data_IF_704897442753
#
_entry.id   IF_704897442753
#
_cell.length_a   1.000
_cell.length_b   1.000
_cell.length_c   1.000
_cell.angle_alpha   90.00
_cell.angle_beta   90.00
_cell.angle_gamma   90.00
#
_symmetry.space_group_name_H-M   'P 1'
#
loop_
_entity.id
_entity.type
_entity.pdbx_description
1 polymer ?
#
# COMPACT_ATOMS: atom_id res chain seq x y z
N UNK A 1 71.58 -0.84 31.82
CA UNK A 1 70.30 -0.13 31.73
C UNK A 1 70.04 1.15 31.08
N UNK A 2 69.53 0.70 30.09
CA UNK A 2 70.00 2.45 28.99
C UNK A 2 68.92 2.60 28.12
N UNK A 3 68.63 0.83 27.44
CA UNK A 3 68.37 0.66 26.39
C UNK A 3 66.56 0.08 26.66
N UNK A 4 65.56 0.00 28.06
CA UNK A 4 64.54 -0.49 28.36
C UNK A 4 63.65 0.52 28.14
N UNK A 5 63.89 1.71 27.81
CA UNK A 5 63.18 2.77 27.76
C UNK A 5 62.75 3.76 26.55
N UNK A 6 63.77 2.94 25.46
CA UNK A 6 63.18 3.35 24.54
C UNK A 6 62.45 2.58 23.64
N UNK A 7 62.01 1.36 24.03
CA UNK A 7 61.11 0.55 23.47
C UNK A 7 59.41 0.52 23.96
N UNK A 8 59.65 1.29 25.00
CA UNK A 8 58.30 1.48 25.63
C UNK A 8 57.57 2.79 24.83
N UNK A 9 58.38 3.68 23.57
CA UNK A 9 57.57 4.65 23.49
C UNK A 9 57.18 4.59 21.66
N UNK A 10 57.50 3.53 21.76
CA UNK A 10 57.01 3.23 19.59
C UNK A 10 55.33 1.93 20.11
N UNK A 11 55.20 1.84 20.89
CA UNK A 11 53.80 0.47 20.92
C UNK A 11 52.63 1.86 21.14
N UNK A 12 52.45 2.43 21.76
CA UNK A 12 51.48 3.96 21.70
C UNK A 12 50.59 4.07 20.52
N UNK A 13 51.18 4.17 19.16
CA UNK A 13 50.67 4.99 18.26
C UNK A 13 49.72 4.58 17.20
N UNK A 14 49.43 2.66 17.70
CA UNK A 14 48.69 1.96 16.99
C UNK A 14 47.44 1.47 17.85
N UNK A 15 46.73 2.59 18.37
CA UNK A 15 45.17 2.73 18.07
C UNK A 15 44.73 2.94 17.33
N UNK A 16 44.57 2.27 16.44
CA UNK A 16 43.17 2.15 15.41
C UNK A 16 42.01 3.10 15.99
N UNK A 17 42.33 4.22 15.67
CA UNK A 17 40.80 4.84 15.32
C UNK A 17 39.79 4.06 15.22
N UNK A 18 39.55 3.42 15.57
CA UNK A 18 38.10 2.07 14.71
C UNK A 18 37.13 3.54 14.13
N UNK A 19 36.85 3.83 13.01
CA UNK A 19 35.59 4.57 12.37
C UNK A 19 34.70 3.82 13.11
N UNK A 20 33.81 4.44 13.96
CA UNK A 20 32.54 4.23 14.30
C UNK A 20 31.32 4.93 13.04
N UNK A 21 30.96 3.55 12.39
CA UNK A 21 29.64 3.52 11.61
C UNK A 21 28.47 3.77 12.05
N UNK A 22 27.43 4.94 11.43
CA UNK A 22 26.04 4.75 11.96
C UNK A 22 25.65 6.28 11.07
N UNK A 23 24.45 6.42 10.82
CA UNK A 23 23.29 7.30 10.64
C UNK A 23 23.64 8.53 10.95
N UNK A 24 24.13 9.85 10.29
CA UNK A 24 24.08 11.08 10.79
C UNK A 24 22.82 12.12 10.40
N UNK A 25 21.82 11.13 9.23
CA UNK A 25 20.41 11.85 8.96
C UNK A 25 19.74 11.61 10.78
N UNK A 26 19.53 13.14 10.93
CA UNK A 26 18.44 13.48 12.26
C UNK A 26 17.71 12.94 11.80
N UNK A 27 16.86 12.52 10.79
CA UNK A 27 15.58 11.76 10.56
C UNK A 27 15.31 10.28 10.46
N UNK A 28 16.34 9.68 10.14
CA UNK A 28 16.92 8.22 10.66
C UNK A 28 16.49 7.40 12.24
N UNK A 29 15.70 6.09 12.14
CA UNK A 29 15.37 5.42 13.22
C UNK A 29 16.84 5.37 14.09
N UNK A 30 17.83 5.12 13.41
CA UNK A 30 18.80 4.80 13.82
C UNK A 30 19.87 5.60 14.19
N UNK A 31 19.40 7.26 14.43
CA UNK A 31 20.30 8.29 14.49
C UNK A 31 21.13 8.61 15.35
N UNK A 32 22.34 8.82 14.71
CA UNK A 32 23.85 8.61 15.91
C UNK A 32 25.00 9.25 15.52
N UNK A 33 24.89 11.11 15.51
CA UNK A 33 25.16 12.39 15.60
C UNK A 33 26.84 12.17 15.72
N UNK A 34 27.19 11.23 16.54
CA UNK A 34 28.73 10.74 16.89
C UNK A 34 29.51 9.90 15.93
N UNK A 35 28.96 9.39 15.03
CA UNK A 35 29.52 8.21 13.96
C UNK A 35 30.85 9.30 13.07
N UNK A 36 31.26 8.69 13.03
CA UNK A 36 33.12 8.87 12.23
C UNK A 36 32.31 9.16 10.97
N UNK A 37 31.60 8.10 10.19
CA UNK A 37 31.43 7.48 9.09
C UNK A 37 29.42 7.28 8.84
N UNK A 38 28.83 8.60 8.44
CA UNK A 38 27.70 8.23 7.59
C UNK A 38 27.29 7.07 6.68
N UNK A 39 26.57 6.26 7.32
CA UNK A 39 26.07 4.90 6.72
C UNK A 39 24.79 4.35 7.36
N UNK A 40 23.90 3.55 6.71
CA UNK A 40 23.25 2.56 7.13
C UNK A 40 21.93 3.42 7.72
N UNK A 41 21.56 4.11 7.30
CA UNK A 41 20.61 4.64 8.11
C UNK A 41 18.95 3.84 7.71
N UNK A 42 18.00 3.74 8.57
CA UNK A 42 16.93 3.08 8.82
C UNK A 42 16.08 4.32 9.02
N UNK A 43 14.92 4.23 8.39
CA UNK A 43 13.68 5.06 8.70
C UNK A 43 12.73 4.84 8.58
N UNK A 44 11.39 5.38 9.25
CA UNK A 44 10.18 5.22 9.15
C UNK A 44 9.51 4.47 7.99
N UNK A 45 8.13 3.86 8.00
CA UNK A 45 7.45 3.52 7.06
C UNK A 45 6.14 4.10 6.99
N UNK A 46 5.52 4.44 5.71
CA UNK A 46 4.14 4.72 5.44
C UNK A 46 3.48 3.26 5.57
N UNK A 47 2.39 3.46 6.31
CA UNK A 47 1.54 2.40 7.28
C UNK A 47 0.39 2.40 6.47
N UNK A 48 -0.59 1.78 5.87
CA UNK A 48 -2.36 1.69 5.45
C UNK A 48 -2.63 0.73 6.50
N UNK A 49 -3.80 1.50 7.45
CA UNK A 49 -4.93 1.14 7.72
C UNK A 49 -5.86 1.02 7.10
N UNK A 50 -6.84 -0.10 7.22
CA UNK A 50 -7.90 -0.23 6.11
C UNK A 50 -9.25 -0.80 6.85
N UNK A 51 -10.23 0.24 6.54
CA UNK A 51 -11.57 -0.37 7.23
C UNK A 51 -12.95 -0.05 6.03
N UNK A 52 -13.73 -0.77 6.71
CA UNK A 52 -14.87 -1.29 5.35
C UNK A 52 -16.02 -0.66 6.52
N UNK A 53 -16.85 0.31 5.65
CA UNK A 53 -18.34 0.81 6.49
C UNK A 53 -19.26 0.76 5.31
N UNK A 54 -20.72 0.88 6.17
CA UNK A 54 -21.74 0.86 5.38
C UNK A 54 -22.05 2.25 5.85
N UNK A 55 -22.51 2.92 5.13
CA UNK A 55 -23.57 4.12 5.19
C UNK A 55 -22.87 5.44 6.52
N UNK A 56 -21.48 4.92 6.08
CA UNK A 56 -20.75 6.46 7.14
C UNK A 56 -20.41 6.18 8.55
N UNK A 57 -21.22 5.19 9.28
CA UNK A 57 -21.06 4.79 10.64
C UNK A 57 -21.16 3.75 10.83
N UNK A 58 -21.50 2.77 10.12
CA UNK A 58 -21.76 1.20 10.72
C UNK A 58 -20.58 0.42 10.14
N UNK A 59 -19.83 -0.48 11.00
CA UNK A 59 -18.70 -1.24 10.24
C UNK A 59 -19.43 -2.12 9.23
N UNK A 60 -18.86 -2.46 8.10
CA UNK A 60 -19.15 -3.51 7.26
C UNK A 60 -18.93 -4.68 7.58
N UNK A 61 -20.03 -5.94 7.13
CA UNK A 61 -19.79 -7.35 7.33
C UNK A 61 -20.14 -8.51 6.28
N UNK A 62 -19.06 -8.86 5.94
CA UNK A 62 -18.55 -9.73 5.01
C UNK A 62 -20.03 -10.61 4.78
N UNK A 63 -20.47 -10.80 5.91
CA UNK A 63 -21.72 -12.26 6.77
C UNK A 63 -23.12 -11.25 6.61
N UNK A 64 -23.04 -10.25 6.65
CA UNK A 64 -24.32 -9.56 6.62
C UNK A 64 -24.78 -9.94 5.14
N UNK A 65 -25.98 -9.06 5.01
CA UNK A 65 -27.43 -8.95 3.78
C UNK A 65 -27.79 -7.66 3.80
N UNK A 66 -27.47 -6.36 2.59
CA UNK A 66 -27.94 -5.34 2.52
C UNK A 66 -28.95 -5.10 1.52
N UNK A 67 -29.31 -3.90 1.57
CA UNK A 67 -30.54 -3.63 0.85
C UNK A 67 -29.92 -3.25 -0.86
N UNK A 68 -30.05 -3.69 -2.05
CA UNK A 68 -29.69 -2.45 -3.20
C UNK A 68 -30.73 -1.52 -3.03
N UNK A 69 -30.68 -0.86 -4.02
CA UNK A 69 -31.36 0.93 -4.54
C UNK A 69 -33.33 0.26 -4.85
N UNK A 70 -32.81 -1.38 -5.16
CA UNK A 70 -34.71 -1.06 -5.15
C UNK A 70 -34.86 -2.09 -3.85
N UNK A 71 -33.99 -1.81 -3.42
CA UNK A 71 -34.32 -3.19 -1.28
C UNK A 71 -34.78 -4.46 -1.39
N UNK A 72 -33.80 -5.06 -2.60
CA UNK A 72 -33.40 -6.28 -3.08
C UNK A 72 -32.11 -6.63 -2.24
N UNK A 73 -32.52 -7.60 -1.64
CA UNK A 73 -31.93 -8.43 -0.12
C UNK A 73 -30.10 -9.09 -0.90
N UNK A 74 -29.16 -8.57 -1.10
CA UNK A 74 -28.11 -9.17 -1.61
C UNK A 74 -26.83 -9.68 -0.18
N UNK A 75 -25.67 -9.89 -0.65
CA UNK A 75 -24.81 -10.78 0.08
C UNK A 75 -23.40 -9.95 -0.76
N UNK A 76 -22.11 -9.33 -0.66
CA UNK A 76 -21.35 -9.31 -0.84
C UNK A 76 -20.55 -10.11 -0.24
N UNK A 77 -19.83 -11.20 -1.15
CA UNK A 77 -18.59 -12.20 -0.97
C UNK A 77 -17.84 -12.12 -0.42
N UNK A 78 -17.16 -11.11 -1.65
CA UNK A 78 -16.07 -10.81 -2.02
C UNK A 78 -15.50 -9.64 -2.73
N UNK A 79 -14.54 -8.84 -2.08
CA UNK A 79 -14.31 -7.17 -2.84
C UNK A 79 -12.71 -7.76 -2.82
N UNK A 80 -12.25 -7.53 -4.08
CA UNK A 80 -10.36 -7.43 -4.33
C UNK A 80 -10.17 -6.72 -5.20
N UNK A 81 -9.28 -5.80 -4.40
CA UNK A 81 -8.34 -4.65 -5.54
C UNK A 81 -6.94 -4.58 -5.25
N UNK A 82 -5.93 -3.83 -5.80
CA UNK A 82 -4.95 -3.52 -6.09
C UNK A 82 -5.16 -1.82 -5.13
N UNK A 83 -4.47 -1.59 -4.52
CA UNK A 83 -3.99 -0.45 -4.24
C UNK A 83 -2.55 -0.13 -4.30
N UNK A 84 -1.93 1.04 -5.01
CA UNK A 84 -0.67 1.35 -5.39
C UNK A 84 -0.22 3.16 -5.07
N UNK A 85 0.99 3.15 -5.50
CA UNK A 85 1.21 4.44 -6.08
C UNK A 85 0.90 5.77 -5.00
N UNK A 86 0.62 5.61 -3.69
CA UNK A 86 0.26 6.20 -2.53
C UNK A 86 1.61 7.17 -2.64
N UNK A 87 1.09 8.60 -2.28
CA UNK A 87 1.68 9.89 -2.03
C UNK A 87 1.10 11.44 -1.49
N UNK A 88 1.94 11.78 -0.90
CA UNK A 88 1.17 12.49 0.11
C UNK A 88 1.27 14.29 -0.28
N UNK A 89 0.76 14.87 -0.21
CA UNK A 89 0.95 16.23 -0.88
C UNK A 89 1.35 17.36 0.45
N UNK A 90 2.13 18.20 0.45
CA UNK A 90 2.44 19.02 1.79
C UNK A 90 1.77 20.05 1.00
N UNK A 91 1.84 21.24 2.41
CA UNK A 91 0.92 22.61 2.09
C UNK A 91 1.78 23.67 0.97
N UNK A 92 3.33 23.26 0.49
CA UNK A 92 4.05 23.84 -0.31
C UNK A 92 3.23 23.88 -1.91
N UNK A 93 2.19 22.32 -1.91
CA UNK A 93 1.86 21.77 -3.50
C UNK A 93 2.84 20.26 -3.66
N UNK A 94 3.53 20.42 -3.34
CA UNK A 94 4.82 19.12 -3.24
C UNK A 94 4.37 17.68 -3.13
N UNK A 95 4.09 16.65 -3.94
CA UNK A 95 3.81 15.28 -4.01
C UNK A 95 4.82 14.36 -3.48
N UNK A 96 5.29 13.68 -2.48
CA UNK A 96 6.35 12.50 -1.97
C UNK A 96 5.39 11.64 -2.34
N UNK A 97 6.13 10.44 -2.13
CA UNK A 97 6.18 9.32 -2.41
C UNK A 97 7.26 8.56 -1.37
N UNK A 98 6.38 6.75 -1.32
CA UNK A 98 7.22 6.06 -0.84
C UNK A 98 8.56 6.17 -1.62
N UNK A 99 10.07 5.63 -0.94
CA UNK A 99 10.75 5.71 -1.64
C UNK A 99 11.65 4.28 -2.28
N UNK A 100 11.09 3.10 -1.41
CA UNK A 100 11.33 1.78 -1.42
C UNK A 100 11.08 1.21 -3.01
N UNK A 101 12.14 0.32 -3.31
CA UNK A 101 11.48 -0.44 -4.38
C UNK A 101 11.72 -2.08 -4.27
N UNK A 102 10.97 -2.51 -5.07
CA UNK A 102 11.39 -4.13 -4.71
C UNK A 102 11.73 -4.82 -6.49
N UNK A 103 12.46 -5.74 -6.50
CA UNK A 103 12.50 -6.50 -7.79
C UNK A 103 11.53 -7.50 -8.12
N UNK A 104 11.07 -7.47 -9.29
CA UNK A 104 10.16 -8.15 -9.35
C UNK A 104 10.36 -9.30 -11.04
N UNK A 105 10.36 -10.50 -10.92
CA UNK A 105 10.61 -11.16 -12.34
C UNK A 105 9.38 -10.95 -13.38
N UNK A 106 10.23 -10.77 -13.86
CA UNK A 106 8.83 -10.85 -15.60
C UNK A 106 9.19 -12.03 -16.50
N UNK A 107 7.90 -12.27 -17.33
CA UNK A 107 7.32 -13.34 -17.90
C UNK A 107 8.64 -13.91 -18.91
N UNK A 108 9.50 -12.70 -18.97
CA UNK A 108 10.36 -13.36 -20.25
C UNK A 108 11.89 -13.66 -20.00
N UNK A 109 12.13 -13.70 -18.35
CA UNK A 109 12.74 -14.32 -17.30
C UNK A 109 14.05 -13.22 -16.82
N UNK A 110 13.34 -12.11 -17.09
CA UNK A 110 14.33 -10.61 -16.81
C UNK A 110 13.60 -10.13 -15.55
N UNK A 111 14.29 -8.70 -14.57
CA UNK A 111 13.38 -8.24 -13.55
C UNK A 111 13.54 -6.85 -13.36
N UNK A 112 12.53 -6.25 -13.12
CA UNK A 112 12.13 -5.03 -13.02
C UNK A 112 11.69 -4.34 -12.05
N UNK A 113 12.51 -3.09 -11.31
CA UNK A 113 12.13 -2.61 -9.98
C UNK A 113 10.94 -1.92 -9.95
N UNK A 114 10.05 -2.12 -8.97
CA UNK A 114 8.91 -0.96 -9.09
C UNK A 114 8.81 -0.99 -7.25
N UNK A 115 8.08 0.42 -7.33
CA UNK A 115 7.62 0.24 -6.13
C UNK A 115 7.32 -0.62 -5.36
N UNK A 116 7.21 -0.18 -3.69
CA UNK A 116 6.95 -1.14 -2.59
C UNK A 116 5.55 -0.87 -2.25
N UNK A 117 5.26 0.30 -2.52
CA UNK A 117 3.69 1.10 -2.10
C UNK A 117 2.83 0.11 -2.69
N UNK A 118 2.48 -1.10 -3.05
CA UNK A 118 1.49 -1.99 -3.53
C UNK A 118 0.85 -2.77 -2.06
N UNK A 119 -0.72 -2.94 -2.57
CA UNK A 119 -1.31 -3.61 -1.93
C UNK A 119 -2.50 -4.04 -2.20
N UNK A 120 -3.03 -5.35 -1.41
CA UNK A 120 -4.39 -5.61 -1.79
C UNK A 120 -5.56 -5.49 -1.22
N UNK A 121 -6.67 -4.21 -0.84
CA UNK A 121 -7.92 -4.64 -0.56
C UNK A 121 -8.49 -6.11 -0.54
N UNK A 122 -8.98 -6.32 0.72
CA UNK A 122 -9.18 -7.90 0.88
C UNK A 122 -10.07 -7.75 1.97
N UNK A 123 -10.80 -9.23 2.50
CA UNK A 123 -11.26 -8.92 3.66
C UNK A 123 -10.33 -9.00 4.95
N UNK A 124 -9.34 -9.83 5.18
CA UNK A 124 -8.80 -10.11 5.89
C UNK A 124 -7.67 -9.24 6.81
N UNK A 125 -7.13 -8.48 5.47
CA UNK A 125 -5.93 -7.78 5.60
C UNK A 125 -6.11 -6.38 6.22
N UNK A 126 -5.70 -6.34 7.31
CA UNK A 126 -6.45 -4.59 7.95
C UNK A 126 -5.19 -3.53 8.32
N UNK A 127 -3.37 -3.97 8.17
CA UNK A 127 -2.97 -3.37 8.14
C UNK A 127 -1.46 -3.09 6.99
N UNK A 128 -1.04 -2.66 5.99
CA UNK A 128 0.19 -2.85 4.90
C UNK A 128 1.25 -2.11 5.49
N UNK A 129 2.44 -2.47 5.26
CA UNK A 129 3.62 -1.53 5.51
C UNK A 129 3.65 -1.19 3.41
N UNK A 130 3.80 -0.44 3.48
CA UNK A 130 3.92 -0.02 2.21
C UNK A 130 5.33 0.74 1.93
N UNK A 131 6.25 0.46 2.80
CA UNK A 131 7.81 1.26 2.74
C UNK A 131 8.21 2.19 3.28
N UNK A 132 9.12 2.89 3.20
CA UNK A 132 10.04 3.73 3.74
C UNK A 132 9.70 5.26 2.91
N UNK A 133 9.21 5.84 4.00
CA UNK A 133 8.84 7.14 3.74
C UNK A 133 9.28 8.63 4.98
N UNK A 134 10.66 9.64 4.07
CA UNK A 134 11.42 9.80 4.91
C UNK A 134 11.21 11.02 5.10
N UNK A 135 9.90 11.89 5.32
CA UNK A 135 9.29 12.98 5.06
C UNK A 135 8.36 13.28 6.57
N UNK A 136 9.39 14.18 7.50
CA UNK A 136 8.16 14.64 8.69
C UNK A 136 8.09 15.99 7.75
N UNK A 137 6.59 16.25 7.88
CA UNK A 137 6.39 17.45 7.50
C UNK A 137 4.51 17.01 7.68
N UNK A 138 3.67 18.04 7.29
CA UNK A 138 2.45 18.50 7.59
C UNK A 138 2.04 18.21 6.44
N UNK A 139 0.61 17.15 5.44
CA UNK A 139 -0.03 16.96 4.45
C UNK A 139 -1.20 17.01 4.78
N UNK A 140 -1.67 17.33 3.63
CA UNK A 140 -3.26 18.25 3.14
C UNK A 140 -4.30 17.35 2.51
N UNK A 141 -3.40 16.45 1.38
CA UNK A 141 -3.89 15.28 0.64
C UNK A 141 -2.93 14.12 0.70
N UNK A 142 -4.18 12.66 0.06
CA UNK A 142 -3.59 11.66 0.09
C UNK A 142 -3.40 11.27 -1.70
N UNK A 143 -2.89 10.61 -2.10
CA UNK A 143 -3.49 9.83 -3.04
C UNK A 143 -2.84 8.66 -3.52
N UNK A 144 -3.72 7.85 -4.65
CA UNK A 144 -2.90 6.36 -4.49
C UNK A 144 -4.38 5.80 -5.69
N UNK A 145 -3.89 5.10 -6.78
CA UNK A 145 -3.88 4.12 -7.44
C UNK A 145 -5.02 2.95 -6.90
N UNK A 146 -6.21 2.74 -7.80
CA UNK A 146 -6.80 1.92 -7.38
C UNK A 146 -6.82 1.08 -8.82
N UNK A 147 -6.45 -0.36 -8.57
CA UNK A 147 -6.16 -1.23 -9.89
C UNK A 147 -5.12 -1.75 -10.22
N UNK A 148 -4.98 -2.39 -11.27
CA UNK A 148 -3.43 -2.85 -11.91
C UNK A 148 -3.05 -1.56 -12.87
N UNK A 149 -1.69 -1.20 -12.72
CA UNK A 149 -1.45 -0.33 -13.95
C UNK A 149 -0.63 -1.34 -15.00
N UNK A 150 -0.15 -0.74 -16.16
CA UNK A 150 0.03 -1.07 -17.36
C UNK A 150 1.49 -1.85 -17.11
N UNK A 151 1.81 -1.33 -16.31
CA UNK A 151 3.33 -1.86 -16.18
C UNK A 151 3.51 -3.19 -15.49
N UNK A 152 2.50 -3.58 -15.07
CA UNK A 152 2.46 -5.04 -14.25
C UNK A 152 2.09 -6.20 -14.89
N UNK A 153 1.75 -5.34 -16.51
CA UNK A 153 1.68 -6.08 -17.45
C UNK A 153 2.34 -7.72 -17.49
N UNK A 154 3.69 -7.52 -17.57
CA UNK A 154 4.98 -8.48 -17.92
C UNK A 154 5.79 -9.56 -16.74
N UNK A 155 4.76 -9.02 -15.39
CA UNK A 155 5.21 -9.60 -14.29
C UNK A 155 4.81 -11.19 -14.54
N UNK A 156 5.80 -12.09 -13.66
CA UNK A 156 5.81 -13.43 -13.37
C UNK A 156 5.56 -14.02 -12.17
N UNK A 157 3.57 -14.04 -11.97
CA UNK A 157 3.50 -13.93 -10.51
C UNK A 157 3.54 -15.39 -9.23
N UNK A 158 3.80 -16.13 -10.30
CA UNK A 158 4.33 -17.54 -9.75
C UNK A 158 5.79 -17.27 -9.52
N UNK A 159 6.58 -16.68 -10.18
CA UNK A 159 8.00 -16.76 -9.99
C UNK A 159 8.47 -15.43 -8.05
N UNK A 160 7.24 -14.73 -8.69
CA UNK A 160 7.26 -12.87 -7.23
C UNK A 160 7.41 -14.13 -5.83
N UNK A 161 8.25 -14.00 -5.34
CA UNK A 161 8.73 -14.22 -3.52
C UNK A 161 7.17 -14.21 -3.08
N UNK A 162 6.68 -15.32 -2.32
CA UNK A 162 5.18 -15.86 -1.82
C UNK A 162 4.19 -14.54 -1.06
N UNK A 163 5.85 -13.53 -0.61
CA UNK A 163 5.28 -12.77 0.47
C UNK A 163 4.94 -11.40 0.15
N UNK A 164 5.33 -11.68 -1.18
CA UNK A 164 5.18 -9.84 -1.67
C UNK A 164 3.39 -9.79 -2.42
N UNK A 165 2.51 -8.67 -1.98
CA UNK A 165 1.47 -8.33 -2.65
C UNK A 165 1.40 -8.76 -4.38
N UNK A 166 1.84 -8.70 -4.85
CA UNK A 166 1.87 -9.32 -6.19
C UNK A 166 2.29 -10.85 -7.03
N UNK A 167 2.37 -11.62 -5.63
CA UNK A 167 2.65 -13.01 -5.67
C UNK A 167 1.12 -13.51 -6.27
N UNK A 168 1.49 -14.99 -7.00
CA UNK A 168 -0.10 -15.75 -6.60
C UNK A 168 -0.38 -16.59 -5.81
N UNK A 169 -0.03 -16.32 -4.52
CA UNK A 169 -0.40 -16.57 -3.47
C UNK A 169 -1.41 -15.46 -2.98
N UNK A 170 -1.53 -14.64 -3.13
CA UNK A 170 -2.25 -13.39 -2.91
C UNK A 170 -3.28 -13.35 -4.18
N UNK A 171 -2.48 -13.16 -5.32
CA UNK A 171 -3.14 -12.67 -6.07
C UNK A 171 -4.36 -13.69 -7.17
N UNK A 172 -4.34 -15.10 -6.25
CA UNK A 172 -5.30 -15.75 -7.42
C UNK A 172 -6.70 -15.68 -7.25
N UNK A 173 -7.29 -14.45 -7.12
CA UNK A 173 -8.50 -13.91 -7.53
C UNK A 173 -8.76 -12.88 -8.30
N UNK A 174 -6.93 -12.41 -8.72
CA UNK A 174 -6.89 -11.03 -9.33
C UNK A 174 -6.00 -11.12 -10.44
N UNK A 175 -5.79 -12.22 -11.05
CA UNK A 175 -4.69 -12.88 -11.98
C UNK A 175 -5.23 -13.69 -12.97
N UNK A 176 -5.87 -13.64 -14.36
CA UNK A 176 -6.11 -14.63 -15.55
C UNK A 176 -5.55 -14.01 -16.98
N UNK A 177 -5.96 -15.10 -17.83
CA UNK A 177 -5.26 -15.06 -18.91
C UNK A 177 -4.04 -14.17 -18.76
N UNK A 178 -3.05 -14.55 -18.10
CA UNK A 178 -1.57 -13.39 -18.09
C UNK A 178 -1.74 -12.28 -17.86
N UNK A 179 -2.85 -11.70 -17.28
CA UNK A 179 -2.91 -10.32 -16.99
C UNK A 179 -3.74 -10.43 -15.45
N UNK A 180 -3.25 -9.28 -14.88
CA UNK A 180 -3.59 -8.67 -13.97
C UNK A 180 -5.26 -7.65 -14.36
N UNK A 181 -5.73 -8.45 -13.20
CA UNK A 181 -7.78 -7.78 -13.18
C UNK A 181 -7.35 -6.91 -11.69
N UNK A 182 -7.67 -5.57 -12.08
CA UNK A 182 -8.08 -4.40 -11.10
C UNK A 182 -8.36 -4.73 -10.13
N UNK A 183 -10.04 -4.92 -10.34
CA UNK A 183 -10.85 -5.72 -9.39
C UNK A 183 -11.58 -6.68 -9.49
N UNK A 184 -12.16 -7.47 -8.46
CA UNK A 184 -13.06 -8.89 -8.70
C UNK A 184 -13.90 -8.19 -7.27
N UNK A 185 -15.40 -8.52 -7.51
CA UNK A 185 -16.40 -8.62 -6.76
C UNK A 185 -17.32 -9.25 -6.56
N UNK A 186 -17.78 -10.60 -5.89
CA UNK A 186 -18.73 -10.95 -5.97
C UNK A 186 -19.98 -10.90 -5.07
N UNK A 187 -21.12 -11.26 -5.65
CA UNK A 187 -22.26 -10.53 -5.13
C UNK A 187 -23.50 -11.72 -5.24
N UNK A 188 -24.45 -11.92 -4.21
CA UNK A 188 -25.03 -13.27 -3.86
C UNK A 188 -26.59 -12.35 -3.87
N UNK A 189 -27.41 -13.02 -4.80
CA UNK A 189 -28.88 -12.76 -4.28
C UNK A 189 -29.66 -13.71 -4.30
N UNK A 190 -30.17 -13.90 -3.40
CA UNK A 190 -30.46 -15.09 -3.23
C UNK A 190 -30.23 -16.57 -3.04
N UNK A 191 -29.63 -17.33 -4.23
CA UNK A 191 -29.17 -18.83 -4.44
C UNK A 191 -28.37 -18.07 -5.60
N UNK A 192 -28.59 -16.96 -6.35
CA UNK A 192 -27.53 -17.20 -7.72
C UNK A 192 -26.46 -15.72 -6.73
N UNK A 193 -24.87 -16.78 -7.64
CA UNK A 193 -23.87 -15.65 -7.14
C UNK A 193 -23.47 -15.40 -8.41
N UNK A 194 -23.09 -13.71 -8.61
CA UNK A 194 -22.34 -13.04 -9.61
C UNK A 194 -21.37 -12.71 -9.34
N UNK A 195 -20.31 -12.66 -10.69
CA UNK A 195 -18.85 -12.07 -10.30
C UNK A 195 -18.94 -10.59 -11.34
N UNK A 196 -18.31 -9.72 -10.85
CA UNK A 196 -18.32 -8.83 -11.87
C UNK A 196 -16.41 -8.10 -11.41
N UNK A 197 -15.96 -8.34 -12.55
CA UNK A 197 -14.73 -7.74 -13.19
C UNK A 197 -14.30 -6.12 -13.56
N UNK A 198 -13.64 -5.62 -12.87
CA UNK A 198 -12.90 -4.48 -13.24
C UNK A 198 -11.54 -4.40 -13.86
N UNK A 199 -11.36 -4.03 -14.83
CA UNK A 199 -9.90 -3.76 -15.85
C UNK A 199 -9.63 -2.39 -15.01
N UNK A 200 -10.08 -1.61 -15.31
CA UNK A 200 -9.31 -0.22 -15.77
C UNK A 200 -8.44 0.12 -14.29
N UNK A 201 -7.57 0.92 -14.57
CA UNK A 201 -7.42 2.03 -13.01
C UNK A 201 -8.01 2.83 -12.77
N UNK A 202 -7.80 3.73 -11.54
CA UNK A 202 -8.65 4.69 -11.20
C UNK A 202 -7.93 5.62 -9.94
N UNK A 203 -7.74 6.80 -10.61
CA UNK A 203 -6.92 7.55 -8.93
C UNK A 203 -7.74 8.00 -8.12
N UNK A 204 -7.53 8.14 -6.78
CA UNK A 204 -8.51 8.42 -5.77
C UNK A 204 -7.56 9.58 -5.03
N UNK A 205 -8.18 10.28 -4.46
CA UNK A 205 -7.74 11.71 -4.17
C UNK A 205 -8.04 12.15 -3.19
N UNK A 206 -7.90 11.94 -1.57
CA UNK A 206 -8.39 12.27 -0.44
C UNK A 206 -7.91 13.39 0.05
N UNK A 207 -8.59 14.39 0.65
CA UNK A 207 -8.34 15.44 1.80
C UNK A 207 -7.97 14.66 3.33
N UNK A 208 -6.83 15.20 3.78
CA UNK A 208 -5.52 14.72 4.71
C UNK A 208 -5.40 15.68 6.02
N UNK A 209 -5.68 15.10 6.97
CA UNK A 209 -4.67 15.72 7.79
C UNK A 209 -4.13 15.60 9.02
N UNK A 210 -2.40 15.18 8.18
CA UNK A 210 -1.93 14.58 8.96
C UNK A 210 -0.32 15.26 8.96
N UNK A 211 0.14 14.97 10.08
CA UNK A 211 1.93 15.17 10.53
C UNK A 211 2.70 14.58 10.57
N UNK A 212 3.50 13.89 10.09
CA UNK A 212 4.75 13.46 9.85
C UNK A 212 5.53 13.32 11.19
N UNK A 213 6.05 12.54 11.67
CA UNK A 213 7.39 12.78 12.88
C UNK A 213 8.44 12.12 11.90
N UNK A 214 9.78 12.15 13.55
CA UNK A 214 10.70 11.32 12.51
C UNK A 214 10.72 10.57 13.94
N UNK A 215 9.91 9.86 14.97
CA UNK A 215 9.92 9.23 15.46
C UNK A 215 9.30 8.26 15.64
N UNK A 216 8.17 7.99 14.57
CA UNK A 216 7.01 6.82 14.85
C UNK A 216 6.94 6.78 12.88
N UNK A 217 6.24 5.50 12.83
CA UNK A 217 6.02 5.15 11.15
C UNK A 217 4.16 6.08 10.80
N UNK A 218 4.35 7.04 9.83
CA UNK A 218 3.60 7.37 9.44
C UNK A 218 2.05 6.63 9.25
N UNK A 219 1.10 6.84 10.09
CA UNK A 219 0.07 5.92 9.57
C UNK A 219 -0.92 6.32 8.74
N UNK A 220 -1.31 5.70 7.69
CA UNK A 220 -2.87 6.44 7.01
C UNK A 220 -4.09 5.44 7.60
N UNK A 221 -5.20 6.24 7.99
CA UNK A 221 -6.15 5.26 7.83
C UNK A 221 -7.45 5.98 7.20
N UNK A 222 -7.76 4.66 5.81
CA UNK A 222 -8.82 4.81 4.67
C UNK A 222 -9.96 4.03 5.03
N UNK A 223 -11.11 4.60 4.85
CA UNK A 223 -12.06 3.16 4.81
C UNK A 223 -13.16 3.32 3.50
N UNK A 224 -13.47 2.48 3.09
CA UNK A 224 -14.34 2.33 1.96
C UNK A 224 -16.03 2.10 2.06
N UNK A 225 -16.67 3.12 2.46
CA UNK A 225 -18.00 2.63 2.27
C UNK A 225 -18.45 1.93 1.09
N UNK A 226 -19.22 1.01 1.24
CA UNK A 226 -19.61 0.06 0.73
C UNK A 226 -21.05 0.42 0.09
N UNK A 227 -21.79 1.22 0.71
CA UNK A 227 -22.83 1.52 0.24
C UNK A 227 -22.76 3.03 -0.78
N UNK A 228 -22.24 3.35 -0.32
CA UNK A 228 -21.63 5.01 -1.79
C UNK A 228 -20.89 4.15 -3.13
N UNK A 229 -19.99 2.82 -2.64
CA UNK A 229 -19.50 1.90 -3.52
C UNK A 229 -20.41 1.84 -4.52
N UNK A 230 -21.41 1.04 -3.83
CA UNK A 230 -22.60 0.45 -4.80
C UNK A 230 -23.84 1.25 -4.83
N UNK A 231 -24.18 2.50 -4.66
CA UNK A 231 -24.92 3.33 -4.94
C UNK A 231 -25.62 3.59 -6.04
N UNK A 232 -26.62 3.18 -6.46
CA UNK A 232 -27.30 3.24 -7.64
C UNK A 232 -27.39 1.74 -8.46
N UNK A 233 -27.06 0.98 -8.00
CA UNK A 233 -27.11 -0.89 -8.27
C UNK A 233 -28.37 -1.49 -7.66
N UNK A 234 -28.83 -1.75 -8.81
CA UNK A 234 -30.53 -2.78 -9.02
C UNK A 234 -29.54 -4.51 -9.33
N UNK A 235 -29.05 -5.53 -8.49
CA UNK A 235 -28.66 -6.44 -8.54
C UNK A 235 -29.52 -7.42 -9.69
N UNK A 236 -30.95 -7.14 -9.69
CA UNK A 236 -31.40 -7.97 -10.36
C UNK A 236 -31.90 -7.60 -11.85
N UNK A 237 -31.60 -6.03 -12.23
CA UNK A 237 -32.42 -5.29 -13.18
C UNK A 237 -31.16 -5.15 -13.59
N UNK A 238 -30.09 -4.67 -13.71
CA UNK A 238 -28.57 -4.71 -14.00
C UNK A 238 -28.18 -5.29 -14.77
N UNK A 239 -27.68 -5.44 -16.15
CA UNK A 239 -26.56 -5.75 -16.58
C UNK A 239 -25.41 -5.88 -15.75
N UNK A 240 -24.42 -7.09 -16.23
CA UNK A 240 -22.93 -6.89 -15.51
C UNK A 240 -22.41 -5.86 -15.99
N UNK A 241 -22.48 -5.25 -16.90
CA UNK A 241 -21.80 -4.09 -17.66
C UNK A 241 -22.06 -2.86 -17.05
N UNK A 242 -23.49 -2.87 -17.08
CA UNK A 242 -24.13 -1.62 -16.18
C UNK A 242 -23.47 -1.58 -14.73
N UNK A 243 -23.44 -2.59 -13.93
CA UNK A 243 -23.27 -2.67 -12.54
C UNK A 243 -21.71 -2.63 -12.14
N UNK A 244 -20.76 -3.14 -13.30
CA UNK A 244 -19.51 -2.88 -13.21
C UNK A 244 -19.11 -1.22 -13.59
N UNK A 245 -19.68 -0.43 -14.29
CA UNK A 245 -19.71 1.04 -14.79
C UNK A 245 -19.98 1.74 -13.95
N UNK A 246 -21.27 1.23 -13.01
CA UNK A 246 -21.67 1.99 -11.89
C UNK A 246 -20.59 1.88 -10.39
N UNK A 247 -20.01 0.70 -9.98
CA UNK A 247 -18.61 0.67 -9.67
C UNK A 247 -17.84 1.61 -9.79
N UNK A 248 -17.40 1.44 -10.95
CA UNK A 248 -16.39 2.18 -11.86
C UNK A 248 -16.66 3.87 -11.35
N UNK A 249 -17.66 4.27 -11.40
CA UNK A 249 -18.31 5.19 -11.12
C UNK A 249 -18.44 6.23 -9.80
N UNK A 250 -18.64 5.04 -8.69
CA UNK A 250 -18.60 5.30 -7.91
C UNK A 250 -17.29 5.02 -6.47
N UNK A 251 -16.46 4.38 -7.23
CA UNK A 251 -15.31 4.16 -6.46
C UNK A 251 -14.55 5.35 -5.81
N UNK A 252 -14.13 6.34 -6.79
CA UNK A 252 -13.22 7.18 -6.28
C UNK A 252 -14.21 8.09 -4.83
N UNK A 253 -15.20 8.53 -4.91
CA UNK A 253 -16.26 9.02 -4.16
C UNK A 253 -16.64 8.17 -2.52
N UNK A 254 -16.62 6.52 -2.95
CA UNK A 254 -16.13 5.89 -1.60
C UNK A 254 -15.75 5.42 -0.77
N UNK A 255 -13.87 6.51 -1.08
CA UNK A 255 -12.75 6.30 -0.52
C UNK A 255 -13.28 7.70 0.75
N UNK A 256 -12.90 7.31 1.83
CA UNK A 256 -12.59 8.52 2.87
C UNK A 256 -11.74 8.57 4.18
N UNK A 257 -11.53 9.45 5.00
CA UNK A 257 -10.77 9.88 5.95
C UNK A 257 -11.33 9.54 7.06
N UNK A 258 -11.57 8.19 8.00
CA UNK A 258 -12.58 8.30 9.04
C UNK A 258 -11.91 9.27 10.28
#
# INVERSE_FOLDING_TARGET
MKYLFWTLGFLLLASSCDLEEGCTDPIAENYAPEADTDCCCEYFNLRLNRSGIWADTSSFSWSSKYADMQGDSFQLEQFHFFVSSFALRDSSGQWWQVQDSLLYPLANGSSRYLASDIAIWRSNSFLYDLGRFDQARTFDRLRFLVGAPTDWADLAPNEIESSLALSSSFTASLYENSAYQSAQMQAVLGNDSSQYILNDTLWVELPLALSGSFDEDLSLSIALDYSDLLRGIAFNRDDSSQIVQSIRQNMSAAFQIP
#
